data_IF_854814379919
#
_entry.id   IF_854814379919
#
_cell.length_a   1.000
_cell.length_b   1.000
_cell.length_c   1.000
_cell.angle_alpha   90.00
_cell.angle_beta   90.00
_cell.angle_gamma   90.00
#
_symmetry.space_group_name_H-M   'P 1'
#
loop_
_entity.id
_entity.type
_entity.pdbx_description
1 polymer ?
#
# COMPACT_ATOMS: atom_id res chain seq x y z
N UNK A 1 15.83 -11.58 -26.70
CA UNK A 1 15.47 -11.71 -25.27
C UNK A 1 14.30 -10.81 -25.34
N UNK A 2 13.66 -11.99 -24.27
CA UNK A 2 12.32 -10.93 -24.02
C UNK A 2 12.76 -10.50 -22.66
N UNK A 3 12.16 -9.00 -22.74
CA UNK A 3 12.10 -7.84 -21.64
C UNK A 3 11.45 -8.53 -20.53
N UNK A 4 12.37 -8.85 -19.39
CA UNK A 4 11.09 -9.32 -18.52
C UNK A 4 10.64 -8.25 -18.05
N UNK A 5 8.73 -8.16 -17.79
CA UNK A 5 8.00 -7.30 -17.10
C UNK A 5 8.29 -6.72 -15.82
N UNK A 6 8.48 -5.15 -15.89
CA UNK A 6 8.99 -5.23 -14.22
C UNK A 6 7.33 -5.33 -13.64
N UNK A 7 6.93 -5.74 -12.36
CA UNK A 7 6.18 -5.80 -12.06
C UNK A 7 6.21 -5.51 -10.30
N UNK A 8 4.93 -4.63 -9.62
CA UNK A 8 5.01 -4.08 -8.90
C UNK A 8 3.97 -5.08 -7.81
N UNK A 9 4.15 -5.80 -6.55
CA UNK A 9 3.46 -6.01 -5.44
C UNK A 9 2.65 -4.78 -4.74
N UNK A 10 1.13 -4.65 -4.48
CA UNK A 10 1.38 -3.19 -3.81
C UNK A 10 -0.54 -3.98 -3.07
N UNK A 11 -0.27 -3.26 -2.00
CA UNK A 11 -1.96 -3.42 -1.34
C UNK A 11 -2.89 -2.90 -1.69
N UNK A 12 -4.34 -3.57 -1.98
CA UNK A 12 -5.31 -2.69 -2.42
C UNK A 12 -5.78 -2.07 -1.47
N UNK A 13 -6.30 -1.03 -1.94
CA UNK A 13 -7.27 0.57 -1.24
C UNK A 13 -8.27 -0.61 -0.48
N UNK A 14 -8.60 -0.18 0.49
CA UNK A 14 -9.62 -1.07 1.66
C UNK A 14 -9.08 -2.21 2.45
N UNK A 15 -7.33 -2.57 1.77
CA UNK A 15 -7.23 -3.52 2.93
C UNK A 15 -6.81 -2.52 4.24
N UNK A 16 -6.85 -3.35 5.31
CA UNK A 16 -6.74 -3.32 6.71
C UNK A 16 -5.35 -3.29 6.99
N UNK A 17 -4.43 -2.65 7.57
CA UNK A 17 -3.11 -2.34 8.19
C UNK A 17 -3.13 -2.33 9.55
N UNK A 18 -2.15 -2.70 10.27
CA UNK A 18 -1.43 -2.57 11.66
C UNK A 18 0.24 -1.00 11.74
N UNK A 19 -0.13 -0.11 11.71
CA UNK A 19 0.52 1.01 12.14
C UNK A 19 1.64 0.50 12.79
N UNK A 20 0.90 0.86 14.39
CA UNK A 20 1.35 0.58 15.28
C UNK A 20 0.95 -0.89 16.28
N UNK A 21 1.17 -0.92 17.45
CA UNK A 21 0.42 -2.30 18.21
C UNK A 21 -0.95 -1.63 18.65
N UNK A 22 -1.03 -0.24 18.78
CA UNK A 22 -2.66 -0.03 19.51
C UNK A 22 -3.44 1.05 17.75
N UNK A 23 -2.82 1.01 16.54
CA UNK A 23 -3.19 1.70 15.77
C UNK A 23 -3.53 0.60 13.95
N UNK A 24 -4.78 0.49 14.14
CA UNK A 24 -5.51 -0.20 12.92
C UNK A 24 -5.67 0.38 11.40
N UNK A 25 -5.55 0.88 10.69
CA UNK A 25 -5.70 1.65 9.57
C UNK A 25 -6.82 1.00 8.45
N UNK A 26 -6.85 1.67 7.81
CA UNK A 26 -7.40 1.60 6.57
C UNK A 26 -6.26 1.76 4.80
N UNK A 27 -5.86 1.30 4.10
CA UNK A 27 -5.52 1.76 2.85
C UNK A 27 -6.30 2.38 1.79
N UNK A 28 -6.59 3.89 1.74
CA UNK A 28 -7.53 4.36 1.22
C UNK A 28 -6.68 5.24 -0.25
N UNK A 29 -5.46 5.30 -0.09
CA UNK A 29 -5.10 5.56 -1.78
C UNK A 29 -3.66 4.78 -1.94
N UNK A 30 -3.50 4.28 -3.52
CA UNK A 30 -1.79 4.18 -3.45
C UNK A 30 -1.02 4.94 -4.35
N UNK A 31 -0.61 5.35 -4.70
CA UNK A 31 0.77 6.24 -4.80
C UNK A 31 1.91 5.70 -5.76
N UNK A 32 1.90 5.38 -6.85
CA UNK A 32 3.17 5.08 -7.21
C UNK A 32 4.25 5.99 -7.89
N UNK A 33 5.53 6.16 -7.45
CA UNK A 33 6.01 7.02 -7.55
C UNK A 33 7.64 6.93 -8.86
N UNK A 34 7.93 7.83 -9.02
CA UNK A 34 9.44 7.60 -10.15
C UNK A 34 10.09 6.42 -9.45
N UNK A 35 11.01 5.75 -9.81
CA UNK A 35 11.99 4.53 -9.32
C UNK A 35 11.22 3.50 -8.16
N UNK A 36 9.80 3.19 -8.90
CA UNK A 36 8.91 2.32 -8.56
C UNK A 36 8.41 2.06 -6.90
N UNK A 37 8.84 3.58 -6.15
CA UNK A 37 8.42 3.72 -4.54
C UNK A 37 6.81 3.52 -4.99
N UNK A 38 6.52 2.61 -3.76
CA UNK A 38 4.80 2.68 -3.52
C UNK A 38 4.46 3.42 -1.88
N UNK A 39 3.30 4.52 -1.75
CA UNK A 39 3.52 5.09 -0.80
C UNK A 39 2.02 4.74 -0.65
N UNK A 40 1.49 4.16 0.73
CA UNK A 40 -0.08 4.20 0.80
C UNK A 40 -0.55 5.47 1.59
N UNK A 41 -1.55 5.79 1.47
CA UNK A 41 -2.30 6.61 2.10
C UNK A 41 -3.06 5.89 3.37
N UNK A 42 -2.88 6.11 4.46
CA UNK A 42 -3.64 4.95 5.52
C UNK A 42 -4.45 6.13 6.41
N UNK A 43 -5.54 5.88 6.39
CA UNK A 43 -6.88 6.16 7.42
C UNK A 43 -7.55 5.90 8.45
N UNK A 44 -7.11 6.40 9.54
CA UNK A 44 -7.77 5.50 10.81
C UNK A 44 -8.30 6.39 11.85
N UNK A 45 -9.14 6.11 12.45
CA UNK A 45 -10.10 7.20 13.41
C UNK A 45 -9.25 7.15 14.97
N UNK A 46 -8.49 7.80 15.63
CA UNK A 46 -7.91 8.85 17.03
C UNK A 46 -9.60 9.02 17.96
N UNK A 47 -9.99 8.26 18.42
CA UNK A 47 -11.28 8.84 18.68
C UNK A 47 -12.37 9.25 17.69
N UNK A 48 -12.41 10.25 17.95
CA UNK A 48 -13.81 11.12 17.12
C UNK A 48 -12.97 11.69 15.73
N UNK A 49 -12.08 11.92 15.67
CA UNK A 49 -11.34 12.03 14.53
C UNK A 49 -10.14 11.22 13.71
N UNK A 50 -10.86 11.50 12.59
CA UNK A 50 -10.50 10.70 11.17
C UNK A 50 -9.23 11.10 10.62
N UNK A 51 -8.00 10.52 11.09
CA UNK A 51 -6.96 10.91 10.54
C UNK A 51 -6.39 10.34 9.59
N UNK A 52 -5.04 10.92 9.05
CA UNK A 52 -4.40 9.91 7.84
C UNK A 52 -3.16 10.59 7.65
N UNK A 53 -2.47 9.36 7.24
CA UNK A 53 -1.16 10.17 6.75
C UNK A 53 -0.26 8.82 5.82
N UNK A 54 1.09 9.00 5.07
CA UNK A 54 1.40 8.47 4.05
C UNK A 54 2.36 7.51 4.73
N UNK A 55 2.81 6.63 4.20
CA UNK A 55 3.49 5.33 4.71
C UNK A 55 3.65 4.37 3.63
N UNK A 56 5.20 3.74 3.65
CA UNK A 56 5.56 2.61 2.82
C UNK A 56 5.03 1.34 3.74
N UNK A 57 5.04 0.47 2.79
CA UNK A 57 5.21 -0.84 3.46
C UNK A 57 5.78 -1.67 4.20
N UNK A 58 7.28 -0.94 4.83
CA UNK A 58 7.46 -1.06 5.76
C UNK A 58 7.27 -0.67 7.23
N UNK A 59 6.16 0.63 6.79
CA UNK A 59 6.10 0.96 8.48
C UNK A 59 4.35 0.12 9.04
N UNK A 60 4.35 -0.95 8.19
CA UNK A 60 3.28 -1.94 8.35
C UNK A 60 3.94 -3.74 9.27
N UNK A 61 3.29 -3.04 10.73
CA UNK A 61 3.53 -4.52 11.62
C UNK A 61 3.13 -5.22 10.90
N UNK A 62 1.81 -5.76 10.69
CA UNK A 62 0.65 -6.12 10.05
C UNK A 62 0.29 -5.85 8.68
N UNK A 63 -0.53 -6.75 7.68
CA UNK A 63 -1.33 -7.17 6.87
C UNK A 63 -2.65 -7.55 6.89
N UNK A 64 -3.98 -7.02 6.87
CA UNK A 64 -5.00 -8.24 6.78
C UNK A 64 -4.82 -9.44 6.40
N UNK A 65 -5.47 -11.12 6.79
CA UNK A 65 -5.07 -11.90 6.46
C UNK A 65 -5.53 -12.37 5.02
N UNK A 66 -6.76 -11.34 4.39
CA UNK A 66 -7.00 -11.57 3.23
C UNK A 66 -6.55 -10.61 1.87
N UNK A 67 -5.65 -10.20 1.85
CA UNK A 67 -4.75 -8.75 1.86
C UNK A 67 -4.25 -9.32 0.50
N UNK A 68 -4.41 -10.15 -0.62
CA UNK A 68 -3.24 -10.65 -1.43
C UNK A 68 -2.83 -9.56 -2.21
N UNK A 69 -1.26 -9.21 -2.22
CA UNK A 69 -0.88 -8.07 -2.89
C UNK A 69 -1.54 -8.33 -4.04
N UNK A 70 -2.27 -7.18 -5.06
CA UNK A 70 -2.37 -6.98 -6.71
C UNK A 70 -0.89 -6.85 -7.52
N UNK A 71 -0.70 -7.42 -8.41
CA UNK A 71 0.30 -7.28 -9.44
C UNK A 71 0.26 -6.32 -10.37
N UNK A 72 0.86 -4.84 -10.34
CA UNK A 72 1.29 -4.39 -11.57
C UNK A 72 1.98 -4.82 -12.40
N UNK A 73 1.70 -4.55 -13.77
CA UNK A 73 2.59 -4.97 -14.93
C UNK A 73 3.11 -3.35 -15.29
N UNK A 74 4.09 -3.01 -15.87
CA UNK A 74 4.10 -2.01 -16.46
C UNK A 74 4.25 -2.65 -18.25
N UNK A 75 4.08 -3.01 -19.65
CA UNK A 75 4.34 -2.99 -20.79
C UNK A 75 5.44 -2.01 -21.16
N UNK A 76 6.40 -2.39 -21.23
CA UNK A 76 7.99 -1.14 -22.11
C UNK A 76 6.64 -0.62 -23.45
N UNK A 77 6.23 0.14 -23.35
CA UNK A 77 6.27 0.86 -24.46
C UNK A 77 7.31 1.48 -25.08
N UNK A 78 7.84 0.94 -25.81
CA UNK A 78 9.09 1.29 -26.67
C UNK A 78 8.84 2.48 -27.49
#
# INVERSE_FOLDING_TARGET
MVARKKTLDIYSVGTEVSLTENINAKIMSVSIHANDVVQYECAWWNGDIRTRDLFTENDFISVGKQSTPTKIGFNNIN
#
